data_IF_801142458357
#
_entry.id   IF_801142458357
#
_cell.length_a   1.000
_cell.length_b   1.000
_cell.length_c   1.000
_cell.angle_alpha   90.00
_cell.angle_beta   90.00
_cell.angle_gamma   90.00
#
_symmetry.space_group_name_H-M   'P 1'
#
loop_
_entity.id
_entity.type
_entity.pdbx_description
1 polymer ?
#
# COMPACT_ATOMS: atom_id res chain seq x y z
N UNK A 1 43.41 44.82 -20.58
CA UNK A 1 43.49 43.90 -19.44
C UNK A 1 42.17 43.38 -18.68
N UNK A 2 40.82 44.65 -18.69
CA UNK A 2 39.66 45.03 -17.81
C UNK A 2 38.65 44.13 -17.99
N UNK A 3 38.60 43.64 -20.06
CA UNK A 3 37.22 43.02 -20.31
C UNK A 3 36.93 41.41 -20.45
N UNK A 4 38.51 41.09 -20.18
CA UNK A 4 39.10 39.74 -20.45
C UNK A 4 38.31 38.94 -19.02
N UNK A 5 38.67 39.77 -17.82
CA UNK A 5 38.27 39.17 -16.51
C UNK A 5 36.54 38.93 -15.98
N UNK A 6 36.05 39.68 -16.92
CA UNK A 6 34.53 40.11 -16.77
C UNK A 6 33.74 39.10 -17.58
N UNK A 7 33.88 38.44 -18.35
CA UNK A 7 33.82 37.44 -19.27
C UNK A 7 33.64 36.18 -18.44
N UNK A 8 35.07 35.63 -17.62
CA UNK A 8 35.34 34.37 -17.00
C UNK A 8 34.22 34.50 -15.92
N UNK A 9 34.58 35.23 -15.32
CA UNK A 9 33.54 35.70 -13.83
C UNK A 9 31.98 35.23 -14.21
N UNK A 10 31.57 35.72 -15.40
CA UNK A 10 30.35 35.59 -15.96
C UNK A 10 29.89 34.06 -16.30
N UNK A 11 31.17 33.71 -17.23
CA UNK A 11 30.95 31.98 -17.28
C UNK A 11 30.92 31.43 -15.96
N UNK A 12 31.73 31.47 -15.30
CA UNK A 12 31.39 30.50 -13.59
C UNK A 12 30.40 30.55 -12.86
N UNK A 13 29.58 32.11 -13.10
CA UNK A 13 28.22 32.56 -12.56
C UNK A 13 27.15 31.47 -13.59
N UNK A 14 27.50 31.39 -14.33
CA UNK A 14 26.43 30.83 -15.22
C UNK A 14 26.88 29.04 -15.13
N UNK A 15 27.91 28.74 -14.92
CA UNK A 15 27.86 27.27 -14.87
C UNK A 15 27.81 26.80 -13.42
N UNK A 16 28.22 27.40 -12.62
CA UNK A 16 27.59 27.64 -11.00
C UNK A 16 26.10 27.47 -10.86
N UNK A 17 25.38 28.50 -11.99
CA UNK A 17 23.55 28.21 -11.75
C UNK A 17 23.31 26.75 -12.55
N UNK A 18 23.94 26.81 -13.39
CA UNK A 18 23.61 25.30 -14.17
C UNK A 18 23.61 24.49 -13.46
N UNK A 19 24.60 24.47 -12.64
CA UNK A 19 24.84 23.08 -11.94
C UNK A 19 23.89 23.19 -10.79
N UNK A 20 23.63 24.31 -9.90
CA UNK A 20 22.09 24.39 -9.14
C UNK A 20 21.08 24.00 -9.51
N UNK A 21 20.76 24.31 -10.42
CA UNK A 21 19.31 24.02 -11.17
C UNK A 21 19.51 22.46 -11.61
N UNK A 22 20.74 21.97 -12.27
CA UNK A 22 21.11 20.63 -12.71
C UNK A 22 20.62 19.44 -11.19
N UNK A 23 21.52 20.20 -9.64
CA UNK A 23 21.55 19.78 -8.78
C UNK A 23 19.64 19.32 -8.24
N UNK A 24 19.19 20.72 -8.70
CA UNK A 24 18.27 20.79 -7.91
C UNK A 24 16.55 19.98 -8.14
N UNK A 25 17.30 19.06 -8.90
CA UNK A 25 15.96 18.26 -9.84
C UNK A 25 16.42 16.72 -8.39
N UNK A 26 16.42 17.61 -7.24
CA UNK A 26 16.17 16.29 -6.07
C UNK A 26 14.73 15.62 -6.59
N UNK A 27 14.95 14.47 -8.26
CA UNK A 27 13.56 13.34 -7.71
C UNK A 27 13.83 13.38 -6.18
N UNK A 28 12.45 13.31 -5.60
CA UNK A 28 11.68 13.13 -4.51
C UNK A 28 12.61 11.94 -4.47
N UNK A 29 13.22 11.60 -3.61
CA UNK A 29 14.60 10.49 -3.50
C UNK A 29 13.53 9.20 -2.87
N UNK A 30 14.08 7.66 -3.77
CA UNK A 30 13.73 7.10 -2.94
C UNK A 30 14.38 6.85 -1.83
N UNK A 31 13.96 7.61 -1.01
CA UNK A 31 14.42 7.71 0.79
C UNK A 31 13.30 6.55 1.05
N UNK A 32 14.28 5.85 1.45
CA UNK A 32 13.36 4.57 2.18
C UNK A 32 12.74 4.73 3.60
N UNK A 33 11.76 4.30 3.60
CA UNK A 33 10.88 4.58 4.92
C UNK A 33 10.90 3.66 5.95
N UNK A 34 10.58 3.80 7.17
CA UNK A 34 10.29 2.43 8.42
C UNK A 34 8.88 2.69 8.80
N UNK A 35 7.86 1.81 8.72
CA UNK A 35 6.73 2.14 9.49
C UNK A 35 6.41 0.96 10.73
N UNK A 36 6.35 1.65 11.78
CA UNK A 36 5.59 0.69 12.60
C UNK A 36 3.84 0.57 12.48
N UNK A 37 3.71 -0.92 12.42
CA UNK A 37 2.00 -1.43 12.61
C UNK A 37 1.79 -1.38 13.14
N UNK A 38 0.88 -1.40 14.11
CA UNK A 38 0.42 -2.28 15.09
C UNK A 38 -0.72 -3.57 14.69
N UNK A 39 -0.36 -4.02 15.12
CA UNK A 39 -1.33 -5.47 14.76
C UNK A 39 -2.71 -5.94 16.26
N UNK A 40 -3.48 -5.81 15.67
CA UNK A 40 -4.95 -6.17 16.45
C UNK A 40 -4.60 -8.31 16.41
N UNK A 41 -4.34 -8.44 17.96
CA UNK A 41 -4.21 -9.90 18.13
C UNK A 41 -6.05 -10.78 17.62
N UNK A 42 -5.70 -11.83 17.31
CA UNK A 42 -6.93 -13.19 17.29
C UNK A 42 -7.11 -13.57 18.49
N UNK A 43 -8.51 -13.53 18.22
CA UNK A 43 -8.94 -14.01 20.11
C UNK A 43 -9.93 -13.01 20.72
N UNK A 44 -10.60 -13.91 22.12
CA UNK A 44 -11.22 -13.27 22.82
C UNK A 44 -12.57 -12.11 22.27
N UNK A 45 -12.93 -12.96 20.75
CA UNK A 45 -13.80 -12.04 20.63
C UNK A 45 -13.18 -10.93 19.29
N UNK A 46 -12.12 -11.34 18.69
CA UNK A 46 -11.26 -10.17 18.30
C UNK A 46 -10.81 -11.07 16.74
N UNK A 47 -11.00 -10.57 15.74
CA UNK A 47 -10.51 -11.26 14.56
C UNK A 47 -9.14 -11.37 13.98
N UNK A 48 -8.18 -10.66 14.74
CA UNK A 48 -7.09 -10.25 13.98
C UNK A 48 -6.49 -10.09 12.95
N UNK A 49 -7.33 -9.55 11.88
CA UNK A 49 -7.36 -9.70 10.34
C UNK A 49 -6.86 -8.44 10.27
N UNK A 50 -5.15 -8.37 10.24
CA UNK A 50 -5.00 -6.83 9.85
C UNK A 50 -4.23 -6.69 8.33
N UNK A 51 -5.06 -5.96 7.49
CA UNK A 51 -4.65 -5.59 6.22
C UNK A 51 -3.79 -4.82 6.14
N UNK A 52 -2.51 -4.98 5.58
CA UNK A 52 -1.77 -4.54 5.71
C UNK A 52 -0.93 -4.12 4.41
N UNK A 53 -0.68 -2.37 3.96
CA UNK A 53 0.04 -2.01 2.64
C UNK A 53 1.77 -2.63 2.93
N UNK A 54 1.98 -3.13 1.52
CA UNK A 54 3.44 -3.32 1.17
C UNK A 54 3.82 -2.09 0.69
N UNK A 55 5.06 -2.03 1.01
CA UNK A 55 5.76 -0.79 -0.15
C UNK A 55 5.80 -0.92 -1.25
N UNK A 56 5.87 -0.03 -2.20
CA UNK A 56 5.81 -0.40 -3.40
C UNK A 56 6.87 -1.04 -4.08
N UNK A 57 7.88 -0.81 -3.69
CA UNK A 57 9.60 -1.12 -4.16
C UNK A 57 9.99 -1.31 -1.81
N UNK A 58 10.08 -2.70 -1.74
CA UNK A 58 10.11 -3.54 -1.25
C UNK A 58 11.23 -4.69 -1.06
N UNK A 59 11.90 -4.95 0.05
CA UNK A 59 13.13 -5.80 -0.34
C UNK A 59 12.62 -7.26 0.30
N UNK A 60 11.09 -7.47 0.79
CA UNK A 60 10.10 -8.75 0.47
C UNK A 60 10.08 -9.09 -0.73
N UNK A 61 10.91 -10.45 -1.65
CA UNK A 61 10.16 -11.28 -2.80
C UNK A 61 9.22 -12.25 -2.49
N UNK A 62 9.09 -12.18 -1.05
CA UNK A 62 8.09 -13.51 -0.98
C UNK A 62 7.55 -13.54 0.44
N UNK A 63 6.59 -14.16 1.18
CA UNK A 63 5.88 -13.77 2.82
C UNK A 63 6.94 -14.34 3.62
N UNK A 64 7.67 -15.51 3.40
CA UNK A 64 8.91 -15.75 4.08
C UNK A 64 9.85 -14.79 4.54
N UNK A 65 10.20 -14.05 3.44
CA UNK A 65 11.21 -13.01 3.46
C UNK A 65 10.33 -11.81 4.32
N UNK A 66 9.49 -11.43 4.27
CA UNK A 66 8.28 -10.83 4.80
C UNK A 66 8.30 -11.07 6.33
N UNK A 67 7.95 -12.10 6.96
CA UNK A 67 7.91 -12.93 8.08
C UNK A 67 8.83 -12.53 9.01
N UNK A 68 10.22 -13.25 8.21
CA UNK A 68 11.24 -13.19 8.96
C UNK A 68 12.20 -11.67 9.34
N UNK A 69 11.33 -10.28 8.61
CA UNK A 69 12.42 -9.00 8.56
C UNK A 69 11.26 -8.12 9.29
N UNK A 70 9.69 -8.32 9.64
CA UNK A 70 9.09 -7.72 10.29
C UNK A 70 8.98 -7.77 11.90
N UNK A 71 9.49 -8.84 12.12
CA UNK A 71 8.91 -9.53 13.47
C UNK A 71 7.76 -9.83 13.57
N UNK A 72 7.59 -10.81 12.54
CA UNK A 72 6.20 -11.48 12.76
C UNK A 72 6.78 -12.81 13.86
N UNK A 73 6.34 -13.71 14.08
CA UNK A 73 5.96 -14.86 15.06
C UNK A 73 6.57 -15.73 13.97
N UNK A 74 7.93 -16.58 13.62
CA UNK A 74 8.47 -17.53 12.56
C UNK A 74 8.58 -18.97 13.32
N UNK A 75 8.23 -19.40 15.03
CA UNK A 75 8.65 -20.54 15.08
C UNK A 75 8.07 -20.99 16.53
N UNK A 76 7.58 -21.48 16.84
CA UNK A 76 6.90 -22.53 17.88
C UNK A 76 5.66 -23.24 17.57
N UNK A 77 4.93 -23.25 18.36
CA UNK A 77 3.42 -23.76 18.25
C UNK A 77 2.49 -22.89 17.34
N UNK A 78 2.25 -21.85 17.46
CA UNK A 78 1.24 -20.95 16.95
C UNK A 78 1.82 -19.46 16.22
N UNK A 79 2.19 -19.74 15.37
CA UNK A 79 2.65 -18.48 14.04
C UNK A 79 1.70 -18.01 13.76
N UNK A 80 2.39 -16.73 12.97
CA UNK A 80 1.82 -15.65 12.63
C UNK A 80 1.47 -16.29 11.17
N UNK A 81 0.42 -16.02 10.45
CA UNK A 81 0.13 -16.80 9.34
C UNK A 81 -0.21 -14.85 8.30
N UNK A 82 0.22 -15.04 6.80
CA UNK A 82 -0.14 -14.24 5.54
C UNK A 82 -1.02 -14.76 4.91
N UNK A 83 -1.57 -14.30 4.06
CA UNK A 83 -2.58 -14.27 3.19
C UNK A 83 -2.63 -13.19 1.89
N UNK A 84 -2.93 -13.76 0.93
CA UNK A 84 -3.00 -12.79 -0.31
C UNK A 84 -4.60 -13.22 -0.93
N UNK A 85 -5.26 -12.15 -1.18
CA UNK A 85 -6.56 -12.63 -1.54
C UNK A 85 -6.34 -12.28 -3.52
N UNK A 86 -6.44 -13.21 -4.22
CA UNK A 86 -6.53 -13.22 -5.67
C UNK A 86 -7.55 -12.28 -6.40
N UNK A 87 -6.92 -10.47 -6.99
CA UNK A 87 -8.25 -9.76 -7.16
C UNK A 87 -8.95 -10.22 -8.15
N UNK A 88 -8.85 -11.10 -8.96
CA UNK A 88 -9.90 -11.97 -9.64
C UNK A 88 -10.68 -12.66 -9.22
N UNK A 89 -10.50 -13.36 -8.68
CA UNK A 89 -10.96 -14.35 -8.29
C UNK A 89 -11.78 -14.71 -6.63
N UNK A 90 -10.70 -13.62 -5.97
CA UNK A 90 -11.62 -13.64 -4.40
C UNK A 90 -10.30 -14.90 -3.53
N UNK A 91 -10.24 -15.79 -4.21
CA UNK A 91 -8.87 -16.98 -3.76
C UNK A 91 -8.08 -16.43 -2.62
N UNK A 92 -8.10 -17.34 -1.69
CA UNK A 92 -7.46 -16.38 -0.52
C UNK A 92 -6.06 -17.93 -0.39
N UNK A 93 -4.86 -17.65 -0.75
CA UNK A 93 -3.66 -17.90 -0.19
C UNK A 93 -3.11 -17.95 0.75
N UNK A 94 -3.01 -19.11 1.66
CA UNK A 94 -2.34 -19.15 3.61
C UNK A 94 -1.34 -19.18 3.49
N UNK A 95 -0.94 -18.81 3.68
CA UNK A 95 0.70 -19.78 4.57
C UNK A 95 1.20 -19.10 5.87
N UNK A 96 2.01 -19.88 6.67
CA UNK A 96 2.33 -19.77 8.08
C UNK A 96 3.74 -19.14 7.84
N UNK A 97 4.16 -18.51 8.91
CA UNK A 97 5.03 -17.79 8.94
C UNK A 97 6.30 -18.63 9.58
N UNK A 98 7.69 -19.08 8.97
CA UNK A 98 8.06 -19.97 9.30
C UNK A 98 8.28 -21.13 8.89
N UNK A 99 7.55 -21.55 7.60
CA UNK A 99 7.44 -23.12 7.46
C UNK A 99 8.08 -22.65 6.03
N UNK A 100 8.10 -23.96 5.32
CA UNK A 100 8.87 -23.55 3.82
C UNK A 100 7.61 -23.08 2.78
N UNK A 101 6.53 -22.84 3.22
CA UNK A 101 4.98 -22.35 1.85
C UNK A 101 4.96 -20.95 2.30
N UNK A 102 5.77 -20.16 3.08
CA UNK A 102 5.77 -19.01 3.25
C UNK A 102 6.66 -18.15 2.10
N UNK A 103 7.74 -19.41 1.70
CA UNK A 103 8.59 -18.96 0.45
C UNK A 103 8.14 -18.87 -0.94
N UNK A 104 6.95 -19.89 -0.96
CA UNK A 104 6.37 -20.04 -2.25
C UNK A 104 5.27 -18.75 -2.89
N UNK A 105 4.67 -17.97 -1.55
CA UNK A 105 3.92 -16.96 -1.82
C UNK A 105 4.74 -15.92 -1.80
N UNK A 106 4.64 -15.43 -3.31
CA UNK A 106 5.35 -13.69 -4.11
C UNK A 106 4.34 -12.62 -3.05
N UNK A 107 5.16 -11.60 -2.89
CA UNK A 107 4.48 -10.45 -2.45
C UNK A 107 4.76 -9.13 -4.17
N UNK A 108 3.01 -9.36 -3.78
CA UNK A 108 3.01 -8.29 -5.19
C UNK A 108 2.95 -6.71 -4.61
N UNK A 109 4.09 -5.95 -5.45
CA UNK A 109 3.96 -4.44 -4.85
C UNK A 109 2.32 -4.06 -5.25
N UNK A 110 1.99 -2.93 -4.66
CA UNK A 110 0.53 -2.22 -4.90
C UNK A 110 -1.26 -2.72 -4.58
N UNK A 111 -0.19 -4.27 -3.93
CA UNK A 111 -1.50 -5.60 -2.82
C UNK A 111 -0.98 -5.45 -1.49
N UNK A 112 -2.32 -5.23 -1.04
CA UNK A 112 -2.42 -5.41 0.60
C UNK A 112 -2.08 -6.47 1.01
N UNK A 113 -1.50 -6.97 2.13
CA UNK A 113 -1.45 -8.91 2.70
C UNK A 113 -2.08 -8.96 3.76
N UNK A 114 -3.38 -9.84 4.41
CA UNK A 114 -3.46 -9.90 5.50
C UNK A 114 -2.55 -10.33 5.66
N UNK A 115 -2.82 -10.16 7.78
CA UNK A 115 -1.55 -10.73 8.38
C UNK A 115 -2.32 -11.08 9.68
N UNK A 116 -2.70 -11.96 10.07
CA UNK A 116 -3.48 -12.85 11.18
C UNK A 116 -2.35 -13.20 12.11
N UNK A 117 -2.25 -12.84 13.46
CA UNK A 117 -1.65 -12.99 14.76
C UNK A 117 -2.25 -14.13 15.44
N UNK A 118 -2.01 -15.04 16.21
CA UNK A 118 -2.12 -16.00 16.98
C UNK A 118 -2.97 -15.44 18.27
N UNK A 119 -4.37 -15.88 18.43
CA UNK A 119 -4.66 -15.57 20.16
C UNK A 119 -4.38 -15.49 21.20
N UNK A 120 -3.05 -16.34 21.64
CA UNK A 120 -2.21 -16.63 21.91
C UNK A 120 -1.12 -14.77 22.87
N UNK A 121 -1.11 -14.05 21.75
CA UNK A 121 -0.50 -12.62 21.29
C UNK A 121 -0.90 -12.14 22.54
N UNK A 122 -1.37 -11.46 23.44
CA UNK A 122 -1.59 -10.49 24.54
C UNK A 122 -1.61 -9.08 23.83
N UNK A 123 -2.62 -8.29 24.13
CA UNK A 123 -2.24 -6.70 23.58
C UNK A 123 -2.03 -6.97 22.27
N UNK A 124 -1.56 -5.30 21.66
CA UNK A 124 -1.54 -5.12 20.66
C UNK A 124 0.22 -5.15 20.60
N UNK A 125 1.18 -5.90 19.86
CA UNK A 125 2.17 -5.37 18.85
C UNK A 125 2.13 -4.95 17.66
N UNK A 126 3.62 -5.04 17.31
CA UNK A 126 3.58 -4.24 16.39
C UNK A 126 4.85 -4.57 15.52
N UNK A 127 4.82 -4.55 13.87
CA UNK A 127 5.26 -5.17 12.72
C UNK A 127 6.34 -3.75 12.36
N UNK A 128 7.73 -4.45 11.81
CA UNK A 128 8.29 -3.14 11.22
C UNK A 128 8.19 -3.12 9.80
N UNK A 129 7.84 -2.13 8.91
CA UNK A 129 7.56 -2.62 7.74
C UNK A 129 8.64 -1.74 6.78
N UNK A 130 9.75 -2.11 6.09
CA UNK A 130 10.39 -1.07 5.45
C UNK A 130 10.53 -1.42 3.93
N UNK A 131 10.86 0.14 3.63
CA UNK A 131 10.68 0.32 1.98
C UNK A 131 10.70 1.46 1.44
N UNK A 132 10.81 1.93 -0.06
CA UNK A 132 10.70 2.77 -1.02
C UNK A 132 9.65 3.14 -1.68
N UNK A 133 9.31 4.21 -2.12
CA UNK A 133 8.32 4.29 -3.32
C UNK A 133 8.98 4.31 -4.47
N UNK A 134 8.06 3.95 -5.23
CA UNK A 134 8.14 3.27 -7.18
C UNK A 134 7.14 4.34 -7.55
N UNK A 135 7.34 5.42 -8.46
CA UNK A 135 6.52 6.59 -8.61
C UNK A 135 6.24 6.04 -10.14
N UNK A 136 6.30 4.73 -10.77
CA UNK A 136 6.06 4.42 -11.95
C UNK A 136 5.39 2.90 -11.68
N UNK A 137 4.85 2.57 -10.75
CA UNK A 137 3.97 1.61 -10.50
C UNK A 137 2.68 1.48 -10.75
N UNK A 138 2.43 0.89 -11.44
CA UNK A 138 0.73 0.92 -11.80
C UNK A 138 0.11 -0.33 -11.17
N UNK A 139 -1.02 0.38 -10.68
CA UNK A 139 -2.22 -1.02 -9.81
C UNK A 139 -2.96 -1.40 -11.26
N UNK A 140 -3.57 -2.59 -10.77
CA UNK A 140 -4.66 -2.74 -11.77
C UNK A 140 -5.33 -3.59 -11.04
N UNK A 141 -7.27 -2.66 -10.93
CA UNK A 141 -8.30 -3.18 -10.40
C UNK A 141 -8.66 -4.28 -11.34
N UNK A 142 -9.37 -5.52 -10.58
CA UNK A 142 -9.91 -5.81 -11.46
C UNK A 142 -10.90 -5.53 -12.26
N UNK A 143 -12.20 -5.96 -13.03
CA UNK A 143 -13.03 -5.94 -12.88
C UNK A 143 -14.18 -6.60 -11.69
N UNK A 144 -15.26 -5.92 -11.35
CA UNK A 144 -16.25 -6.64 -10.63
C UNK A 144 -17.98 -6.31 -10.72
N UNK A 145 -18.05 -6.02 -11.75
CA UNK A 145 -19.09 -5.98 -12.65
C UNK A 145 -20.21 -7.32 -12.31
N UNK A 146 -21.37 -7.64 -12.63
CA UNK A 146 -22.20 -8.52 -12.49
C UNK A 146 -21.55 -9.90 -12.90
N UNK A 147 -21.34 -11.01 -11.78
CA UNK A 147 -20.61 -12.32 -11.73
C UNK A 147 -19.49 -11.96 -11.36
N UNK A 148 -18.58 -10.76 -11.40
CA UNK A 148 -17.46 -10.89 -11.01
C UNK A 148 -17.16 -10.73 -9.27
N UNK A 149 -15.85 -11.40 -8.73
CA UNK A 149 -15.61 -11.29 -7.29
C UNK A 149 -14.76 -9.93 -7.14
N UNK A 150 -14.04 -9.56 -8.33
CA UNK A 150 -12.85 -8.50 -8.39
C UNK A 150 -13.15 -7.38 -7.17
N UNK A 151 -12.17 -7.82 -6.60
CA UNK A 151 -11.76 -6.91 -5.86
C UNK A 151 -10.07 -6.75 -5.03
N UNK A 152 -9.41 -5.56 -5.33
CA UNK A 152 -8.33 -5.78 -4.93
C UNK A 152 -8.17 -4.93 -3.45
N UNK A 153 -7.65 -5.91 -2.59
CA UNK A 153 -6.87 -4.96 -1.62
C UNK A 153 -5.46 -3.99 -1.62
N UNK A 154 -5.63 -2.82 -1.77
CA UNK A 154 -4.82 -1.75 -2.20
C UNK A 154 -4.03 -1.48 -1.53
N UNK A 155 -3.03 -1.48 -1.55
CA UNK A 155 -1.92 -0.79 -0.56
C UNK A 155 -1.86 0.58 -0.32
N UNK A 156 -2.04 1.12 0.19
CA UNK A 156 -1.68 2.66 0.54
C UNK A 156 -1.35 3.37 0.15
N UNK A 157 -0.75 3.79 -0.71
CA UNK A 157 1.08 4.76 -0.60
C UNK A 157 1.45 5.00 0.36
N UNK A 158 2.92 4.76 0.86
CA UNK A 158 3.28 5.91 1.82
C UNK A 158 3.53 7.34 2.02
N UNK A 159 3.85 7.75 0.58
CA UNK A 159 3.73 9.20 0.22
C UNK A 159 2.32 9.56 -0.82
N UNK A 160 1.08 8.94 -0.51
CA UNK A 160 0.00 9.32 -1.10
C UNK A 160 -0.45 10.58 -0.53
N UNK A 161 -1.17 11.10 -1.59
CA UNK A 161 -1.82 12.98 -1.35
C UNK A 161 -2.91 12.38 -1.19
N UNK A 162 -3.72 11.02 -1.46
CA UNK A 162 -4.82 10.67 -0.87
C UNK A 162 -5.36 10.26 0.11
N UNK A 163 -5.82 11.64 1.62
CA UNK A 163 -6.29 11.28 2.46
C UNK A 163 -7.49 10.67 3.20
N UNK A 164 -8.57 10.83 2.10
CA UNK A 164 -9.76 9.84 1.76
C UNK A 164 -10.11 9.00 1.31
N UNK A 165 -11.08 7.97 1.11
CA UNK A 165 -11.66 7.53 0.05
C UNK A 165 -12.19 8.24 -1.12
N UNK A 166 -12.28 9.51 -1.16
CA UNK A 166 -13.25 10.84 -2.26
C UNK A 166 -11.92 10.83 -3.21
N UNK A 167 -10.52 11.24 -2.05
CA UNK A 167 -9.42 11.53 -3.20
C UNK A 167 -8.89 10.24 -3.72
N UNK A 168 -8.53 9.01 -3.17
CA UNK A 168 -8.11 8.19 -3.87
C UNK A 168 -9.54 7.64 -5.45
N UNK A 169 -10.81 8.21 -5.17
CA UNK A 169 -11.46 7.69 -5.98
C UNK A 169 -11.11 8.78 -7.21
N UNK A 170 -10.83 10.04 -6.90
CA UNK A 170 -10.64 11.41 -7.96
C UNK A 170 -9.11 11.31 -8.82
N UNK A 171 -8.28 10.59 -8.11
CA UNK A 171 -6.56 10.36 -7.90
C UNK A 171 -6.69 9.30 -9.18
N UNK A 172 -7.34 7.95 -8.79
CA UNK A 172 -7.18 6.80 -9.35
C UNK A 172 -8.45 6.49 -10.44
N UNK A 173 -9.13 7.44 -11.37
CA UNK A 173 -10.45 7.35 -12.42
C UNK A 173 -11.15 6.23 -12.06
N UNK A 174 -11.12 5.82 -10.93
CA UNK A 174 -12.55 4.92 -10.13
C UNK A 174 -13.73 5.59 -10.74
N UNK A 175 -14.71 4.96 -11.22
CA UNK A 175 -16.42 5.25 -11.23
C UNK A 175 -17.02 6.05 -10.15
N UNK A 176 -17.43 7.09 -10.24
CA UNK A 176 -17.78 7.65 -9.66
C UNK A 176 -19.21 8.57 -9.85
N UNK A 177 -19.71 7.96 -10.90
CA UNK A 177 -21.24 8.48 -11.24
C UNK A 177 -21.73 7.38 -11.89
N UNK A 178 -22.65 7.40 -12.27
CA UNK A 178 -24.04 6.52 -12.72
C UNK A 178 -24.33 5.55 -11.59
N UNK A 179 -25.34 4.66 -11.99
CA UNK A 179 -26.32 3.94 -11.03
C UNK A 179 -25.08 2.68 -10.48
N UNK A 180 -23.89 2.23 -11.01
CA UNK A 180 -22.54 1.27 -10.87
C UNK A 180 -21.59 2.07 -10.09
N UNK A 181 -21.25 2.20 -8.95
CA UNK A 181 -19.87 3.13 -8.86
C UNK A 181 -19.12 2.32 -8.24
N UNK A 182 -17.95 2.70 -8.30
CA UNK A 182 -16.56 2.12 -7.51
C UNK A 182 -17.00 2.02 -5.85
N UNK A 183 -16.31 1.12 -5.35
CA UNK A 183 -16.20 0.74 -3.98
C UNK A 183 -15.24 1.00 -3.09
N UNK A 184 -14.92 1.65 -1.92
CA UNK A 184 -13.74 1.52 -1.52
C UNK A 184 -14.31 1.13 0.07
N UNK A 185 -13.23 -0.20 0.86
CA UNK A 185 -13.70 -0.74 2.00
C UNK A 185 -12.86 -1.10 3.07
N UNK A 186 -12.83 -0.22 3.89
CA UNK A 186 -11.45 -0.60 5.37
C UNK A 186 -12.02 -1.47 6.11
N UNK A 187 -11.63 -2.79 6.21
CA UNK A 187 -11.87 -3.62 7.99
C UNK A 187 -11.21 -3.40 9.02
N UNK A 188 -11.93 -3.16 10.03
CA UNK A 188 -11.39 -3.00 11.13
C UNK A 188 -11.29 -4.26 11.55
N UNK A 189 -9.56 -4.42 12.48
CA UNK A 189 -8.81 -5.60 11.93
C UNK A 189 -9.48 -6.26 13.72
N UNK A 190 -9.92 -5.50 14.54
CA UNK A 190 -10.10 -6.06 15.71
C UNK A 190 -11.58 -6.90 15.81
N UNK A 191 -12.62 -6.34 14.89
CA UNK A 191 -14.09 -6.66 15.03
C UNK A 191 -14.31 -7.12 13.98
N UNK A 192 -13.61 -6.91 13.03
CA UNK A 192 -13.77 -7.65 11.02
C UNK A 192 -14.80 -6.77 10.45
N UNK A 193 -15.64 -5.86 11.44
CA UNK A 193 -16.69 -5.08 10.41
C UNK A 193 -15.79 -3.78 9.36
N UNK A 194 -16.65 -3.98 8.59
CA UNK A 194 -15.96 -3.42 6.84
C UNK A 194 -16.84 -2.30 7.04
N UNK A 195 -16.15 -1.36 7.04
CA UNK A 195 -16.96 0.37 6.29
C UNK A 195 -16.67 0.39 4.87
N UNK A 196 -17.55 0.01 4.26
CA UNK A 196 -18.11 0.33 2.78
C UNK A 196 -18.46 1.47 2.06
N UNK A 197 -17.82 2.59 1.57
CA UNK A 197 -18.38 3.61 0.63
C UNK A 197 -18.45 3.53 -0.39
N UNK A 198 -18.95 4.04 -1.76
CA UNK A 198 -19.27 4.66 -2.64
C UNK A 198 -18.54 5.69 -3.72
N UNK A 199 -17.89 5.96 -4.68
CA UNK A 199 -17.45 7.30 -5.16
C UNK A 199 -18.33 8.00 -5.87
N UNK A 200 -17.46 8.84 -5.62
CA UNK A 200 -18.50 10.02 -5.84
C UNK A 200 -19.43 10.53 -4.59
N UNK A 201 -20.18 10.07 -3.86
CA UNK A 201 -20.50 9.94 -2.27
C UNK A 201 -20.20 11.31 -1.12
N UNK A 202 -20.92 11.42 -0.27
CA UNK A 202 -20.05 12.70 0.65
C UNK A 202 -19.62 11.22 1.86
N UNK A 203 -20.28 9.98 1.69
CA UNK A 203 -19.52 9.13 2.65
C UNK A 203 -17.96 8.81 2.48
N UNK A 204 -17.77 8.81 0.87
CA UNK A 204 -16.46 8.76 0.64
C UNK A 204 -15.44 9.82 1.47
N UNK A 205 -15.71 10.81 1.59
CA UNK A 205 -14.91 12.29 2.16
C UNK A 205 -14.55 12.03 3.55
N UNK A 206 -15.49 11.17 4.24
CA UNK A 206 -15.57 10.54 5.34
C UNK A 206 -15.12 9.30 6.04
N UNK A 207 -14.75 8.77 4.91
CA UNK A 207 -13.66 7.55 5.02
C UNK A 207 -12.00 7.76 5.23
N UNK A 208 -11.59 7.97 6.48
CA UNK A 208 -9.71 7.93 6.16
C UNK A 208 -9.27 6.79 5.56
N UNK A 209 -8.04 6.89 4.65
CA UNK A 209 -6.89 5.86 4.20
C UNK A 209 -5.90 6.43 5.61
N UNK A 210 -5.34 4.90 5.97
CA UNK A 210 -4.61 4.87 6.96
C UNK A 210 -3.33 4.33 6.29
N UNK A 211 -2.30 5.23 6.86
CA UNK A 211 -0.78 4.61 6.29
C UNK A 211 -0.57 3.24 6.94
N UNK A 212 0.01 2.31 6.10
CA UNK A 212 0.19 1.07 6.30
C UNK A 212 -1.28 -0.18 6.71
N UNK A 213 -2.31 0.08 6.18
CA UNK A 213 -3.24 -0.26 5.70
C UNK A 213 -3.88 -0.31 4.64
N UNK A 214 -4.37 -1.65 3.98
CA UNK A 214 -5.03 -1.71 2.80
C UNK A 214 -6.37 -1.90 2.63
N UNK A 215 -6.61 -1.14 1.69
CA UNK A 215 -8.42 -1.25 1.75
C UNK A 215 -8.65 -1.72 0.47
N UNK A 216 -9.65 -1.96 0.51
CA UNK A 216 -10.72 -3.30 -0.33
C UNK A 216 -10.96 -1.91 -1.24
N UNK A 217 -10.72 -2.06 -3.16
CA UNK A 217 -11.17 -1.61 -3.83
C UNK A 217 -11.76 -2.48 -4.93
N UNK A 218 -13.26 -1.99 -5.31
CA UNK A 218 -13.70 -2.65 -6.55
C UNK A 218 -14.01 -1.79 -7.35
N UNK A 219 -14.04 -2.31 -8.58
CA UNK A 219 -14.47 -1.49 -9.70
C UNK A 219 -15.79 -2.29 -10.84
N UNK A 220 -16.82 -1.64 -11.00
CA UNK A 220 -17.89 -2.42 -11.60
C UNK A 220 -17.92 -2.30 -12.77
N UNK A 221 -17.28 -1.42 -13.53
CA UNK A 221 -18.06 -0.97 -14.94
C UNK A 221 -16.60 -1.39 -16.03
N UNK A 222 -15.57 -2.63 -15.75
CA UNK A 222 -14.90 -3.13 -16.35
C UNK A 222 -13.04 -2.58 -15.32
N UNK A 223 -12.05 -3.22 -15.64
CA UNK A 223 -10.54 -2.77 -15.05
C UNK A 223 -10.53 -2.14 -15.56
N UNK A 224 -9.82 -1.42 -13.90
CA UNK A 224 -8.90 -0.23 -14.59
C UNK A 224 -7.56 -0.38 -13.75
N UNK A 225 -6.67 0.48 -14.25
CA UNK A 225 -4.66 0.83 -14.36
C UNK A 225 -4.72 2.16 -14.12
N UNK A 226 -3.80 2.06 -12.84
CA UNK A 226 -3.48 3.22 -12.30
C UNK A 226 -2.35 3.60 -11.70
N UNK A 227 -1.48 5.12 -11.66
CA UNK A 227 -0.63 5.38 -10.82
C UNK A 227 -1.14 5.95 -9.77
N UNK A 228 -0.83 5.18 -8.45
CA UNK A 228 -1.23 5.89 -7.35
C UNK A 228 -0.75 7.25 -6.87
N UNK A 229 -1.99 8.40 -6.59
CA UNK A 229 -0.96 9.67 -6.70
C UNK A 229 -0.44 9.70 -5.48
N UNK A 230 1.31 10.32 -5.40
CA UNK A 230 1.94 10.34 -4.45
C UNK A 230 2.54 11.95 -4.66
N UNK A 231 3.29 12.62 -3.67
CA UNK A 231 4.38 13.73 -3.58
C UNK A 231 5.62 13.30 -3.71
#
# INVERSE_FOLDING_TARGET
MLKQKSHFTLAVVLVAAAMLVAGGVVTASNTGFKLNKPLAPSGLGQIGNNWTSIPYFNPYGNAGAFCNQTGLITSGGLRDTIADVNPATGATTTVTCGTAGANTLLITPGRGLRVRRPSTVVGTTSIIIVGSHNPSLSVSVPDSGLGSIGTLWFSVPYHTTAVTAADLCASSGLTSAGGLRATIGRLNPTTGATTTVSCGTAAAGTLSLVLGEAVAVREPNGPISFIPAHF
#
